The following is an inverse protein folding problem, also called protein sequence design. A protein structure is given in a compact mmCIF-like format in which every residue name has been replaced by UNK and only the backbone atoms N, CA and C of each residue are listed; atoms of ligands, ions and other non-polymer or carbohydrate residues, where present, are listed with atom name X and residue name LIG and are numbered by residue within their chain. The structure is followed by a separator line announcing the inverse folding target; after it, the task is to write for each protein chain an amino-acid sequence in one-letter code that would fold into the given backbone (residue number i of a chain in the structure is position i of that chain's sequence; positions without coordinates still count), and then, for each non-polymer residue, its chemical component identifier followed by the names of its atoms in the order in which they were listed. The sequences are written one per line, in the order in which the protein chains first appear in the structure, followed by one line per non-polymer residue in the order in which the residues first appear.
data_IF_767816702488
#
_entry.id   IF_767816702488
#
_cell.length_a   1.000
_cell.length_b   1.000
_cell.length_c   1.000
_cell.angle_alpha   90.00
_cell.angle_beta   90.00
_cell.angle_gamma   90.00
#
_symmetry.space_group_name_H-M   'P 1'
#
loop_
_entity.id
_entity.type
_entity.pdbx_description
1 polymer ?
#
# COMPACT_ATOMS: atom_id res chain seq x y z
N UNK A 1 -1.65 -7.93 -5.94
CA UNK A 1 -3.08 -7.08 -5.41
C UNK A 1 -3.38 -8.06 -4.69
N UNK A 2 -4.36 -7.33 -3.43
CA UNK A 2 -5.40 -7.94 -2.25
C UNK A 2 -6.31 -7.54 -1.88
N UNK A 3 -7.35 -8.42 -1.59
CA UNK A 3 -8.54 -8.12 -0.61
C UNK A 3 -8.95 -8.21 0.61
N UNK A 4 -9.77 -7.94 1.15
CA UNK A 4 -9.93 -8.24 2.54
C UNK A 4 -9.89 -10.23 2.78
N UNK A 5 -10.39 -10.35 1.68
CA UNK A 5 -11.36 -12.32 1.98
C UNK A 5 -9.48 -13.02 1.73
N UNK A 6 -8.82 -12.50 1.52
CA UNK A 6 -7.38 -13.02 1.81
C UNK A 6 -7.20 -13.26 3.53
N UNK A 7 -7.69 -12.38 4.23
CA UNK A 7 -7.49 -12.40 5.69
C UNK A 7 -8.71 -12.85 6.80
N UNK A 8 -9.83 -11.97 5.65
CA UNK A 8 -11.30 -13.11 6.25
C UNK A 8 -12.34 -13.26 4.95
N UNK A 9 -12.75 -14.59 4.42
CA UNK A 9 -13.52 -14.50 3.74
C UNK A 9 -15.19 -13.77 3.95
N UNK A 10 -15.90 -13.71 3.16
CA UNK A 10 -17.17 -13.08 3.32
C UNK A 10 -18.18 -13.90 3.63
N UNK A 11 -17.83 -15.25 3.06
CA UNK A 11 -18.92 -16.52 3.11
C UNK A 11 -18.53 -17.63 3.68
N UNK A 12 -18.82 -18.37 4.14
CA UNK A 12 -18.98 -19.28 5.54
C UNK A 12 -18.10 -18.82 6.00
N UNK A 13 -18.96 -19.61 8.06
CA UNK A 13 -18.05 -19.93 8.86
C UNK A 13 -16.60 -20.56 9.02
N UNK A 14 -16.34 -20.68 8.13
CA UNK A 14 -14.61 -20.88 8.16
C UNK A 14 -13.93 -19.27 8.54
N UNK A 15 -13.38 -19.70 9.66
CA UNK A 15 -12.42 -18.87 10.12
C UNK A 15 -11.38 -19.02 9.62
N UNK A 16 -10.39 -17.83 9.26
CA UNK A 16 -9.12 -18.31 9.07
C UNK A 16 -8.39 -18.85 9.96
N UNK A 17 -7.97 -20.18 9.52
CA UNK A 17 -7.06 -21.29 10.72
C UNK A 17 -5.51 -21.40 10.20
N UNK A 18 -4.94 -20.37 11.00
CA UNK A 18 -3.29 -20.36 10.85
C UNK A 18 -2.69 -20.74 12.09
N UNK A 19 -2.60 -22.01 12.53
CA UNK A 19 -2.21 -22.14 14.03
C UNK A 19 -1.00 -22.25 14.45
N UNK A 20 -0.08 -22.29 13.27
CA UNK A 20 1.64 -22.16 13.50
C UNK A 20 1.86 -20.98 12.90
N UNK A 21 1.36 -20.06 12.04
CA UNK A 21 1.66 -18.79 11.80
C UNK A 21 1.86 -17.92 12.61
N UNK A 22 3.87 -17.47 12.89
CA UNK A 22 4.54 -17.08 14.03
C UNK A 22 4.56 -15.43 13.24
N UNK A 23 4.61 -15.48 12.11
CA UNK A 23 5.37 -13.82 11.36
C UNK A 23 4.69 -14.06 9.94
N UNK A 24 3.99 -12.87 9.51
CA UNK A 24 3.32 -12.36 8.59
C UNK A 24 3.87 -10.90 7.86
N UNK A 25 4.08 -11.20 6.95
CA UNK A 25 4.30 -9.66 6.30
C UNK A 25 4.24 -9.93 4.22
N UNK A 26 3.29 -8.79 4.14
CA UNK A 26 2.58 -8.87 2.46
C UNK A 26 2.87 -7.20 2.11
N UNK A 27 3.54 -7.59 0.58
CA UNK A 27 3.68 -6.19 0.14
C UNK A 27 2.75 -6.05 -1.16
N UNK A 28 1.68 -5.57 -1.06
CA UNK A 28 0.13 -5.66 -2.28
C UNK A 28 0.19 -3.89 -2.86
N UNK A 29 0.37 -4.17 -4.20
CA UNK A 29 0.05 -3.48 -5.33
C UNK A 29 -1.34 -2.13 -5.01
N UNK A 30 -1.67 -0.98 -5.42
CA UNK A 30 -2.75 -0.26 -4.91
C UNK A 30 -3.98 -0.82 -5.60
N UNK A 31 -4.27 -2.10 -5.96
CA UNK A 31 -5.75 -2.65 -6.46
C UNK A 31 -5.88 -4.08 -5.69
N UNK A 32 -7.48 -4.46 -5.51
CA UNK A 32 -7.76 -5.71 -5.33
C UNK A 32 -7.92 -6.83 -6.56
N UNK A 33 -7.91 -7.74 -6.28
CA UNK A 33 -8.18 -8.99 -7.24
C UNK A 33 -9.47 -8.78 -8.40
N UNK A 34 -10.38 -8.16 -7.34
CA UNK A 34 -11.95 -7.34 -8.15
C UNK A 34 -11.84 -6.29 -9.26
N UNK A 35 -10.05 -5.63 -9.22
CA UNK A 35 -9.84 -4.27 -10.05
C UNK A 35 -10.49 -3.10 -9.18
N UNK A 36 -10.73 -3.38 -8.20
CA UNK A 36 -10.84 -2.19 -7.22
C UNK A 36 -9.78 -1.28 -6.52
N UNK A 37 -9.78 -0.35 -6.29
CA UNK A 37 -8.21 0.80 -6.01
C UNK A 37 -8.61 0.67 -4.27
N UNK A 38 -7.36 0.27 -3.90
CA UNK A 38 -6.95 0.50 -2.64
C UNK A 38 -6.60 1.87 -2.16
N UNK A 39 -5.74 2.32 -3.35
CA UNK A 39 -5.68 3.79 -3.04
C UNK A 39 -6.32 4.52 -4.32
N UNK A 40 -6.60 5.89 -3.94
CA UNK A 40 -7.10 6.86 -4.39
C UNK A 40 -5.87 7.76 -5.67
N UNK A 41 -6.17 8.69 -6.12
CA UNK A 41 -5.62 9.74 -6.58
C UNK A 41 -5.64 11.10 -5.44
N UNK A 42 -4.39 11.15 -4.86
CA UNK A 42 -3.70 12.10 -3.50
C UNK A 42 -4.01 13.86 -4.66
N UNK A 43 -4.44 14.42 -4.04
CA UNK A 43 -4.62 15.94 -4.77
C UNK A 43 -3.26 16.53 -4.05
N UNK A 44 -2.59 16.20 -3.35
CA UNK A 44 -1.62 16.87 -2.36
C UNK A 44 -0.46 16.35 -3.20
N UNK A 45 -0.07 15.40 -4.35
CA UNK A 45 0.39 14.72 -5.34
C UNK A 45 0.44 15.62 -6.45
N UNK A 46 1.07 16.10 -6.99
CA UNK A 46 1.67 17.03 -8.16
C UNK A 46 1.47 15.93 -9.16
N UNK A 47 0.56 15.94 -10.37
CA UNK A 47 0.84 15.13 -11.95
C UNK A 47 2.21 15.07 -11.94
N UNK A 48 2.80 14.17 -12.26
CA UNK A 48 3.92 13.92 -13.06
C UNK A 48 3.82 14.02 -14.04
N UNK A 49 4.69 15.25 -14.45
CA UNK A 49 5.09 15.54 -16.10
C UNK A 49 6.08 14.73 -16.61
N UNK A 50 6.21 13.91 -17.51
CA UNK A 50 6.57 13.28 -18.29
C UNK A 50 7.63 13.98 -19.12
N UNK A 51 7.32 15.54 -19.89
CA UNK A 51 8.02 16.68 -20.54
C UNK A 51 8.46 16.90 -19.83
N UNK A 52 8.93 17.18 -18.44
CA UNK A 52 9.96 17.90 -17.68
C UNK A 52 11.03 17.62 -17.41
N UNK A 53 11.27 16.17 -17.72
CA UNK A 53 12.79 15.31 -18.04
C UNK A 53 13.15 15.79 -19.26
N UNK A 54 14.28 16.08 -19.89
CA UNK A 54 14.58 15.76 -21.66
C UNK A 54 15.42 14.35 -21.56
N UNK A 55 16.10 14.01 -20.71
CA UNK A 55 16.83 13.13 -20.59
C UNK A 55 15.91 11.50 -20.47
N UNK A 56 14.49 11.60 -20.34
CA UNK A 56 13.81 10.71 -20.11
C UNK A 56 12.99 10.36 -21.26
N UNK A 57 13.14 10.58 -22.79
CA UNK A 57 13.03 10.70 -24.21
C UNK A 57 13.13 8.90 -24.31
N UNK A 58 13.84 8.18 -23.75
CA UNK A 58 13.72 6.55 -24.03
C UNK A 58 13.08 6.08 -23.27
N UNK A 59 12.43 6.55 -22.62
CA UNK A 59 11.40 5.55 -21.69
C UNK A 59 9.61 6.54 -21.52
N UNK A 60 9.53 7.43 -22.73
CA UNK A 60 8.64 7.60 -23.44
C UNK A 60 7.70 6.47 -23.25
N UNK A 61 6.51 5.94 -22.38
CA UNK A 61 5.79 5.35 -23.70
C UNK A 61 5.14 4.66 -24.49
N UNK A 62 5.09 3.55 -25.45
CA UNK A 62 4.81 3.99 -26.29
C UNK A 62 3.10 4.95 -26.12
N UNK A 63 2.89 5.62 -27.23
CA UNK A 63 1.91 6.70 -26.72
C UNK A 63 0.73 5.99 -26.79
N UNK A 64 0.43 5.16 -27.12
CA UNK A 64 -1.19 4.68 -26.76
C UNK A 64 -1.65 4.23 -24.96
N UNK A 65 -1.12 4.17 -24.36
CA UNK A 65 -1.62 4.15 -22.69
C UNK A 65 -1.11 5.07 -22.16
N UNK A 66 -2.70 5.78 -21.69
CA UNK A 66 -1.91 7.15 -20.47
C UNK A 66 -0.92 6.79 -19.40
N UNK A 67 -0.14 7.41 -19.29
CA UNK A 67 0.55 6.87 -17.76
C UNK A 67 0.00 6.42 -16.46
N UNK A 68 -1.14 7.03 -16.14
CA UNK A 68 -1.88 6.36 -14.80
C UNK A 68 -2.30 4.86 -15.22
N UNK A 69 -1.89 4.13 -16.45
CA UNK A 69 -2.34 2.96 -16.73
C UNK A 69 -0.76 1.97 -17.07
N UNK A 70 0.03 2.42 -16.82
CA UNK A 70 1.11 2.30 -17.01
C UNK A 70 2.16 1.82 -15.53
N UNK A 71 1.78 2.88 -14.84
CA UNK A 71 2.35 3.15 -13.30
C UNK A 71 0.91 3.62 -12.60
N UNK A 72 0.00 2.42 -12.30
CA UNK A 72 -0.98 2.99 -11.80
C UNK A 72 -0.98 3.02 -9.86
N UNK A 73 0.17 2.18 -9.32
CA UNK A 73 0.66 2.86 -8.11
C UNK A 73 1.40 4.20 -7.79
N UNK A 74 2.07 4.90 -8.62
CA UNK A 74 2.55 6.09 -8.80
C UNK A 74 1.69 7.31 -8.71
N UNK A 75 0.26 7.18 -8.88
CA UNK A 75 -0.45 8.51 -8.49
C UNK A 75 -1.64 7.85 -7.62
N UNK A 76 -1.61 7.05 -7.37
CA UNK A 76 -2.56 6.55 -6.25
C UNK A 76 -1.88 6.41 -4.82
N UNK A 77 -2.24 7.18 -3.91
CA UNK A 77 -1.93 7.20 -2.87
C UNK A 77 -2.45 7.76 -1.53
N UNK A 78 -3.92 8.02 -1.80
CA UNK A 78 -4.58 8.41 -0.88
C UNK A 78 -5.12 7.09 -0.60
N UNK A 79 -5.61 7.24 0.85
CA UNK A 79 -6.16 5.47 0.99
C UNK A 79 -8.01 5.55 0.57
N UNK A 80 -8.35 4.76 0.39
CA UNK A 80 -9.81 4.37 -0.77
C UNK A 80 -10.35 3.76 0.90
N UNK A 81 -11.73 3.67 0.92
CA UNK A 81 -12.48 2.81 2.41
C UNK A 81 -12.07 1.78 1.77
N UNK A 82 -11.83 1.17 0.70
CA UNK A 82 -11.33 -0.76 0.52
C UNK A 82 -10.33 -0.97 1.28
N UNK A 83 -9.32 0.02 2.14
CA UNK A 83 -7.84 -0.19 2.63
C UNK A 83 -8.39 -0.91 3.86
N UNK A 84 -9.64 0.33 4.49
CA UNK A 84 -9.66 0.26 5.83
C UNK A 84 -10.54 -0.81 5.95
N UNK A 85 -11.01 -1.25 4.92
CA UNK A 85 -11.92 -2.94 5.34
C UNK A 85 -10.50 -3.86 5.30
N UNK A 86 -9.59 -4.01 4.39
CA UNK A 86 -8.47 -5.00 4.61
C UNK A 86 -7.82 -4.88 6.00
N UNK A 87 -7.64 -4.17 6.35
CA UNK A 87 -6.74 -3.62 7.71
C UNK A 87 -7.52 -4.14 9.17
N UNK A 88 -8.62 -4.35 8.75
CA UNK A 88 -9.91 -4.58 9.52
C UNK A 88 -10.22 -6.01 9.96
N UNK A 89 -10.00 -6.80 8.90
CA UNK A 89 -9.94 -8.22 7.86
C UNK A 89 -9.01 -8.59 8.84
N UNK A 90 -7.58 -7.87 8.02
CA UNK A 90 -6.09 -8.29 8.70
C UNK A 90 -6.19 -8.09 10.26
N UNK A 91 -6.77 -7.04 10.96
CA UNK A 91 -6.47 -6.70 12.62
C UNK A 91 -7.52 -8.31 13.26
N UNK A 92 -8.62 -8.69 12.73
CA UNK A 92 -9.33 -9.59 12.98
C UNK A 92 -9.05 -10.63 12.97
N UNK A 93 -8.21 -11.30 11.46
CA UNK A 93 -7.60 -12.62 11.28
C UNK A 93 -6.70 -12.64 12.31
N UNK A 94 -5.52 -11.86 12.97
CA UNK A 94 -4.64 -11.64 13.51
C UNK A 94 -5.19 -12.04 15.12
N UNK A 95 -5.97 -11.77 15.52
CA UNK A 95 -7.12 -12.20 16.77
C UNK A 95 -7.22 -13.60 16.88
N UNK A 96 -7.57 -14.38 15.50
CA UNK A 96 -7.94 -15.58 15.90
C UNK A 96 -7.17 -16.83 15.25
N UNK A 97 -5.12 -16.09 15.26
CA UNK A 97 -4.13 -16.80 14.92
C UNK A 97 -3.28 -16.62 16.74
N UNK A 98 -3.40 -18.41 16.70
CA UNK A 98 -2.78 -18.39 18.42
C UNK A 98 -1.26 -17.94 18.63
N UNK A 99 -0.20 -18.11 17.53
CA UNK A 99 1.02 -18.34 17.70
C UNK A 99 1.09 -16.99 16.99
N UNK A 100 0.57 -16.16 16.20
CA UNK A 100 1.32 -15.41 15.40
C UNK A 100 1.95 -13.69 16.38
N UNK A 101 3.38 -13.82 16.26
CA UNK A 101 3.74 -12.51 17.32
C UNK A 101 3.46 -11.60 16.58
N UNK A 102 3.98 -11.23 15.51
CA UNK A 102 3.85 -10.27 14.26
C UNK A 102 3.35 -10.28 13.09
N UNK A 103 2.54 -9.08 12.58
CA UNK A 103 1.89 -9.00 11.32
C UNK A 103 2.10 -7.48 10.71
N UNK A 104 2.64 -7.45 9.56
CA UNK A 104 3.07 -6.22 8.90
C UNK A 104 2.30 -6.11 7.21
N UNK A 105 1.55 -5.25 6.89
CA UNK A 105 1.00 -5.28 5.81
C UNK A 105 1.22 -3.63 5.06
N UNK A 106 1.66 -4.01 3.70
CA UNK A 106 3.01 -2.95 3.57
C UNK A 106 2.66 -2.56 2.16
N UNK A 107 1.74 -1.26 1.73
CA UNK A 107 0.92 -0.60 0.33
C UNK A 107 2.37 -0.72 -0.25
N UNK A 108 2.23 -1.27 -1.59
CA UNK A 108 3.59 -1.26 -2.41
C UNK A 108 3.01 0.47 -3.31
N UNK A 109 2.72 1.01 -2.41
CA UNK A 109 3.21 2.87 -3.27
C UNK A 109 4.48 3.19 -3.37
N UNK A 110 4.70 2.47 -3.81
CA UNK A 110 7.01 2.83 -4.47
C UNK A 110 5.87 2.97 -5.93
N UNK A 111 6.47 4.39 -6.22
CA UNK A 111 6.76 4.69 -7.53
C UNK A 111 7.17 4.15 -7.93
N UNK A 112 6.68 3.33 -8.87
CA UNK A 112 6.77 3.24 -10.70
C UNK A 112 8.06 3.97 -10.63
N UNK A 113 9.39 3.54 -11.79
CA UNK A 113 10.46 3.72 -12.31
C UNK A 113 11.02 4.20 -11.36
N UNK A 114 11.17 4.48 -9.52
CA UNK A 114 11.98 5.15 -8.93
C UNK A 114 13.15 3.71 -8.79
N UNK A 115 12.55 2.69 -8.50
CA UNK A 115 13.21 1.15 -8.33
C UNK A 115 14.15 1.01 -9.00
N UNK A 116 13.73 1.30 -10.62
CA UNK A 116 14.17 1.03 -11.87
C UNK A 116 15.34 2.00 -12.12
N UNK A 117 15.46 3.76 -11.99
CA UNK A 117 15.92 4.99 -12.24
C UNK A 117 16.59 4.71 -11.45
N UNK A 118 16.59 5.14 -9.90
CA UNK A 118 17.58 5.36 -9.03
C UNK A 118 17.43 7.08 -8.50
N UNK A 119 16.35 7.31 -9.22
CA UNK A 119 16.26 8.89 -9.43
C UNK A 119 15.69 9.18 -7.93
N UNK A 120 15.77 10.41 -7.60
CA UNK A 120 14.21 11.17 -6.85
C UNK A 120 13.64 11.42 -7.83
N UNK A 121 12.43 10.55 -8.41
CA UNK A 121 11.53 10.96 -9.32
C UNK A 121 10.30 11.35 -8.68
N UNK A 122 10.15 10.95 -7.46
CA UNK A 122 8.89 10.96 -6.93
C UNK A 122 9.10 12.15 -5.98
N UNK A 123 7.67 13.31 -6.57
CA UNK A 123 7.29 14.60 -5.64
C UNK A 123 6.06 14.19 -4.30
N UNK A 124 6.02 12.39 -4.22
CA UNK A 124 5.21 12.24 -3.26
C UNK A 124 5.46 10.86 -2.89
N UNK A 125 6.48 10.25 -1.73
CA UNK A 125 6.42 8.92 -1.49
C UNK A 125 5.35 9.02 -0.22
N UNK A 126 4.31 8.33 -0.32
CA UNK A 126 3.14 7.69 0.87
C UNK A 126 3.77 6.56 0.84
N UNK A 127 3.46 6.01 2.01
CA UNK A 127 3.83 4.55 2.83
C UNK A 127 2.03 4.78 3.01
N UNK A 128 1.77 3.13 3.37
CA UNK A 128 0.53 3.11 4.05
C UNK A 128 1.23 1.42 4.67
N UNK A 129 1.14 1.80 6.25
CA UNK A 129 1.65 0.48 6.85
C UNK A 129 0.70 0.17 7.75
N UNK A 130 0.68 -1.22 8.09
CA UNK A 130 -0.68 -1.86 9.08
C UNK A 130 0.55 -2.80 9.72
N UNK A 131 0.46 -2.33 11.02
CA UNK A 131 1.38 -3.32 11.96
C UNK A 131 0.70 -3.62 13.03
N UNK A 132 0.50 -4.92 13.80
CA UNK A 132 0.44 -5.96 14.57
C UNK A 132 1.25 -6.63 15.11
N UNK A 133 1.37 -6.17 16.51
CA UNK A 133 2.25 -7.09 17.51
C UNK A 133 2.00 -7.90 18.76
N UNK A 134 1.74 -8.77 19.00
CA UNK A 134 1.58 -9.80 20.11
C UNK A 134 1.64 -9.28 21.39
N UNK A 135 3.31 -9.32 21.69
CA UNK A 135 3.86 -8.89 23.05
C UNK A 135 3.37 -7.22 23.58
N UNK A 136 3.41 -6.35 22.72
CA UNK A 136 2.35 -4.87 23.33
C UNK A 136 1.24 -5.12 23.35
N UNK A 137 -0.01 -6.21 22.52
CA UNK A 137 -0.63 -6.08 22.61
C UNK A 137 -1.33 -4.92 21.16
N UNK A 138 -0.26 -4.35 20.33
CA UNK A 138 -0.37 -3.40 19.65
C UNK A 138 -1.29 -3.22 18.21
N UNK A 139 -2.08 -2.96 17.65
CA UNK A 139 -2.33 -2.70 16.37
C UNK A 139 -1.73 -0.95 15.78
N UNK A 140 -1.66 -0.86 14.97
CA UNK A 140 -1.17 0.49 14.54
C UNK A 140 -1.53 0.07 13.13
N UNK A 141 -1.96 1.27 12.24
CA UNK A 141 -1.22 2.04 11.13
C UNK A 141 -1.08 3.06 10.68
N UNK A 142 -0.12 3.01 10.13
CA UNK A 142 0.77 4.71 9.94
C UNK A 142 0.75 4.71 8.59
N UNK A 143 0.41 6.49 8.31
CA UNK A 143 0.77 6.88 6.82
C UNK A 143 2.11 7.48 7.26
N UNK A 144 3.21 7.10 6.29
CA UNK A 144 4.55 7.75 6.60
C UNK A 144 4.58 8.26 5.38
N UNK A 145 4.95 9.39 5.32
CA UNK A 145 5.40 10.71 4.05
C UNK A 145 6.63 10.97 4.32
N UNK A 146 7.15 10.39 3.09
CA UNK A 146 9.02 11.18 2.75
C UNK A 146 9.04 11.82 1.92
N UNK A 147 8.89 13.38 2.45
CA UNK A 147 9.01 14.65 2.02
C UNK A 147 10.51 14.43 1.61
N UNK A 148 11.05 14.94 0.32
CA UNK A 148 12.37 15.22 0.41
C UNK A 148 12.84 16.56 0.79
N UNK A 149 11.65 17.32 1.06
CA UNK A 149 12.06 18.78 1.72
C UNK A 149 11.23 19.32 3.12
N UNK A 150 10.84 17.67 3.68
CA UNK A 150 10.34 18.14 5.43
C UNK A 150 10.56 16.81 6.15
N UNK A 151 10.69 17.07 7.17
CA UNK A 151 10.86 15.96 7.98
C UNK A 151 9.86 14.83 8.44
N UNK A 152 9.77 13.90 8.32
CA UNK A 152 9.24 12.89 8.80
C UNK A 152 7.95 13.05 9.34
N UNK A 153 6.89 13.07 9.37
CA UNK A 153 5.32 13.24 9.87
C UNK A 153 4.59 12.09 10.14
N UNK A 154 4.88 11.06 10.82
CA UNK A 154 4.28 10.01 11.59
C UNK A 154 2.58 10.77 12.39
N UNK A 155 1.42 10.78 11.41
CA UNK A 155 0.10 10.68 12.05
C UNK A 155 -0.62 9.86 12.16
N UNK A 156 -0.48 9.84 13.77
CA UNK A 156 -1.53 8.67 14.14
C UNK A 156 -3.03 8.90 14.33
N UNK A 157 -3.56 8.44 13.48
CA UNK A 157 -4.91 8.44 13.61
C UNK A 157 -5.82 7.46 14.29
N UNK A 158 -7.00 7.83 15.31
CA UNK A 158 -7.12 6.91 16.36
C UNK A 158 -8.65 6.07 15.91
#
# INVERSE_FOLDING_TARGET
MVGPELFWPQDDNKQPYWPNLTYFHLTYAASTPSGEWLFERDPRCPEYNFDRNPENLYMRPPMDDAPQDEFPDDYRTAPSPILNRLYIAAAYAARHMPKLETMSLVGQVQAGLNGLLGQNILQCEIKHEFYYEREQGRVSWNIVENDSTRPNIVQNTG
#
